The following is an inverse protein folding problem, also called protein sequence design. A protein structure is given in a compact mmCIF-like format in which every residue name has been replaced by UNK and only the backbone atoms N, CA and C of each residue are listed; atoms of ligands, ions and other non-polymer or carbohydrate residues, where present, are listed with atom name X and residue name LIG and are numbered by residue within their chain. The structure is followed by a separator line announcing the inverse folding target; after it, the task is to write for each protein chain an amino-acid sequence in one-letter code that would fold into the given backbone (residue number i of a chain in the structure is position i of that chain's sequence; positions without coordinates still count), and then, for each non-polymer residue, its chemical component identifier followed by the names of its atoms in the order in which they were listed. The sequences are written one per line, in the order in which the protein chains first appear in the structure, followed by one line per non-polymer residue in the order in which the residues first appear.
data_IF_133194480838
#
_entry.id   IF_133194480838
#
_cell.length_a   1.000
_cell.length_b   1.000
_cell.length_c   1.000
_cell.angle_alpha   90.00
_cell.angle_beta   90.00
_cell.angle_gamma   90.00
#
_symmetry.space_group_name_H-M   'P 1'
#
loop_
_entity.id
_entity.type
_entity.pdbx_description
1 polymer ?
#
# COMPACT_ATOMS: atom_id res chain seq x y z
N UNK A 1 -4.30 71.18 -15.17
CA UNK A 1 -4.47 71.79 -13.27
C UNK A 1 -4.60 70.62 -12.80
N UNK A 2 -5.35 71.15 -11.40
CA UNK A 2 -4.65 70.32 -10.12
C UNK A 2 -5.60 68.63 -10.66
N UNK A 3 -5.76 67.93 -9.78
CA UNK A 3 -5.15 67.19 -8.40
C UNK A 3 -5.54 65.86 -8.63
N UNK A 4 -5.31 65.69 -6.81
CA UNK A 4 -4.92 65.11 -5.97
C UNK A 4 -4.98 64.17 -4.73
N UNK A 5 -3.78 63.12 -4.20
CA UNK A 5 -3.66 62.42 -3.25
C UNK A 5 -4.34 61.27 -2.98
N UNK A 6 -4.43 60.24 -1.99
CA UNK A 6 -4.32 58.98 -2.26
C UNK A 6 -5.11 58.07 -0.90
N UNK A 7 -4.79 56.65 -1.27
CA UNK A 7 -4.35 55.75 -0.45
C UNK A 7 -4.79 55.92 1.71
N UNK A 8 -6.11 54.88 1.87
CA UNK A 8 -4.84 53.69 2.67
C UNK A 8 -5.69 52.68 3.57
N UNK A 9 -5.37 51.79 2.94
CA UNK A 9 -5.61 50.07 4.07
C UNK A 9 -5.20 50.12 5.58
N UNK A 10 -6.19 49.40 6.43
CA UNK A 10 -5.50 49.16 7.85
C UNK A 10 -6.32 49.01 8.21
N UNK A 11 -6.78 48.08 9.22
CA UNK A 11 -6.09 46.46 9.31
C UNK A 11 -6.10 45.61 10.41
N UNK A 12 -6.27 44.44 9.90
CA UNK A 12 -6.18 43.31 10.79
C UNK A 12 -5.41 43.24 11.82
N UNK A 13 -5.65 42.87 13.41
CA UNK A 13 -4.67 43.03 14.38
C UNK A 13 -5.29 41.82 15.14
N UNK A 14 -4.34 40.85 15.69
CA UNK A 14 -4.79 38.87 16.25
C UNK A 14 -4.74 39.05 17.54
N UNK A 15 -5.05 38.09 18.33
CA UNK A 15 -5.05 38.24 19.59
C UNK A 15 -3.45 37.84 20.23
N UNK A 16 -2.96 38.72 20.88
CA UNK A 16 -1.63 38.48 22.05
C UNK A 16 -2.18 38.82 23.15
N UNK A 17 -2.39 38.21 24.43
CA UNK A 17 -2.45 38.82 25.89
C UNK A 17 -1.29 39.35 26.88
N UNK A 18 -1.87 39.96 27.60
CA UNK A 18 -0.58 40.52 28.62
C UNK A 18 -1.42 41.68 29.59
N UNK A 19 -1.88 41.44 30.70
CA UNK A 19 -1.40 41.97 32.22
C UNK A 19 -1.21 43.35 32.91
N UNK A 20 -2.26 43.68 33.46
CA UNK A 20 -2.10 44.68 34.33
C UNK A 20 -2.28 46.06 33.67
N UNK A 21 -2.34 47.28 34.48
CA UNK A 21 -2.64 47.86 35.87
C UNK A 21 -3.53 49.04 35.85
N UNK A 22 -4.15 49.75 36.61
CA UNK A 22 -4.97 50.63 36.70
C UNK A 22 -5.66 51.66 35.65
N UNK A 23 -6.65 52.67 35.81
CA UNK A 23 -6.66 53.65 36.84
C UNK A 23 -8.16 54.25 36.90
N UNK A 24 -8.52 54.59 37.79
CA UNK A 24 -9.90 55.89 37.45
C UNK A 24 -10.06 56.25 36.70
N UNK A 25 -11.08 56.65 36.29
CA UNK A 25 -12.03 58.01 37.16
C UNK A 25 -13.29 57.95 36.61
N UNK A 26 -14.54 58.53 37.58
CA UNK A 26 -15.61 59.62 37.37
C UNK A 26 -16.33 59.82 36.12
N UNK A 27 -17.49 59.25 36.34
CA UNK A 27 -18.60 60.49 37.15
C UNK A 27 -18.55 61.58 36.41
N UNK A 28 -19.43 62.65 35.67
CA UNK A 28 -20.86 62.27 36.04
C UNK A 28 -21.91 63.06 35.37
N UNK A 29 -23.29 62.87 35.00
CA UNK A 29 -24.44 63.75 34.61
C UNK A 29 -24.88 64.16 33.48
N UNK A 30 -26.01 63.66 33.36
CA UNK A 30 -27.14 64.30 32.47
C UNK A 30 -27.30 64.67 31.11
N UNK A 31 -28.19 63.11 31.13
CA UNK A 31 -29.88 63.23 30.58
C UNK A 31 -30.19 64.51 29.97
N UNK A 32 -31.38 64.30 29.28
CA UNK A 32 -31.03 63.59 28.07
C UNK A 32 -31.66 64.63 26.52
N UNK A 33 -31.42 63.82 25.55
CA UNK A 33 -32.42 64.13 24.16
C UNK A 33 -32.72 62.65 23.16
N UNK A 34 -33.54 61.90 23.82
CA UNK A 34 -34.43 60.95 22.71
C UNK A 34 -34.45 62.07 21.32
N UNK A 35 -34.72 61.58 20.19
CA UNK A 35 -35.35 61.10 19.24
C UNK A 35 -35.08 59.62 18.78
N UNK A 36 -36.26 58.87 19.09
CA UNK A 36 -36.37 57.37 18.49
C UNK A 36 -35.62 57.22 17.24
N UNK A 37 -35.13 56.96 16.97
CA UNK A 37 -34.70 55.91 15.77
C UNK A 37 -35.03 54.28 16.01
N UNK A 38 -36.56 54.08 16.25
CA UNK A 38 -37.51 52.97 16.68
C UNK A 38 -36.79 52.06 15.37
N UNK A 39 -36.16 51.33 14.97
CA UNK A 39 -36.32 49.95 14.82
C UNK A 39 -37.23 48.71 15.41
N UNK A 40 -38.28 49.19 14.71
CA UNK A 40 -39.85 48.62 15.27
C UNK A 40 -39.52 47.45 15.82
N UNK A 41 -40.34 46.95 16.65
CA UNK A 41 -40.47 45.68 16.96
C UNK A 41 -40.72 44.63 16.02
N UNK A 42 -40.89 44.51 15.49
CA UNK A 42 -40.92 44.42 13.42
C UNK A 42 -39.93 44.28 12.81
N UNK A 43 -38.80 44.90 12.73
CA UNK A 43 -37.71 44.67 12.06
C UNK A 43 -37.12 43.61 12.14
N UNK A 44 -36.62 43.57 13.89
CA UNK A 44 -36.14 42.81 14.87
C UNK A 44 -36.71 41.65 14.48
N UNK A 45 -37.99 41.48 14.44
CA UNK A 45 -39.09 40.01 14.15
C UNK A 45 -38.34 40.02 13.14
N UNK A 46 -37.99 40.44 11.84
CA UNK A 46 -37.95 40.13 10.61
C UNK A 46 -36.88 39.67 10.20
N UNK A 47 -35.93 40.47 10.45
CA UNK A 47 -34.44 39.64 10.91
C UNK A 47 -34.40 38.65 11.34
N UNK A 48 -34.32 38.35 12.64
CA UNK A 48 -34.27 37.40 13.20
C UNK A 48 -35.09 35.75 12.32
N UNK A 49 -35.94 36.55 12.45
CA UNK A 49 -36.71 35.29 11.31
C UNK A 49 -36.27 34.90 9.70
N UNK A 50 -35.87 35.51 9.51
CA UNK A 50 -35.07 35.64 8.16
C UNK A 50 -33.65 34.86 8.52
N UNK A 51 -33.13 35.19 9.23
CA UNK A 51 -31.83 34.49 9.84
C UNK A 51 -32.19 33.13 10.50
N UNK A 52 -33.02 32.98 10.94
CA UNK A 52 -33.80 31.63 11.67
C UNK A 52 -33.98 30.81 10.11
N UNK A 53 -34.86 31.44 9.20
CA UNK A 53 -35.33 30.50 8.23
C UNK A 53 -34.10 29.89 7.15
N UNK A 54 -32.79 30.57 7.52
CA UNK A 54 -31.45 30.35 6.76
C UNK A 54 -30.71 29.34 6.93
N UNK A 55 -30.84 29.91 8.41
CA UNK A 55 -30.08 28.58 9.60
C UNK A 55 -31.14 27.23 9.36
N UNK A 56 -32.26 26.99 9.34
CA UNK A 56 -33.18 26.10 9.93
C UNK A 56 -33.05 25.23 8.58
N UNK A 57 -33.11 25.54 6.81
CA UNK A 57 -33.14 25.46 5.62
C UNK A 57 -31.37 24.55 5.68
N UNK A 58 -30.25 25.14 6.13
CA UNK A 58 -29.12 25.06 5.87
C UNK A 58 -28.87 23.61 7.09
N UNK A 59 -29.17 23.59 8.24
CA UNK A 59 -29.67 22.65 9.04
C UNK A 59 -30.28 21.71 8.67
N UNK A 60 -31.14 21.45 8.06
CA UNK A 60 -32.04 20.59 7.69
C UNK A 60 -31.41 20.14 6.36
N UNK A 61 -30.86 20.59 5.32
CA UNK A 61 -29.68 20.04 3.91
C UNK A 61 -28.72 19.72 4.70
N UNK A 62 -28.00 20.34 5.77
CA UNK A 62 -26.73 19.22 6.32
C UNK A 62 -27.15 18.21 7.03
N UNK A 63 -27.77 17.90 7.41
CA UNK A 63 -28.40 16.65 8.67
C UNK A 63 -28.94 15.76 7.42
N UNK A 64 -29.73 15.73 6.21
CA UNK A 64 -29.65 15.08 5.15
C UNK A 64 -28.75 14.63 4.22
N UNK A 65 -27.79 15.56 4.31
CA UNK A 65 -26.47 14.80 3.43
C UNK A 65 -25.30 14.22 4.58
N UNK A 66 -25.68 14.99 5.34
CA UNK A 66 -24.68 13.93 6.39
C UNK A 66 -25.84 12.27 6.54
N UNK A 67 -26.96 12.20 6.94
CA UNK A 67 -27.56 11.22 7.05
C UNK A 67 -27.03 10.30 5.22
N UNK A 68 -27.12 10.74 4.57
CA UNK A 68 -26.77 10.06 2.95
C UNK A 68 -24.86 9.38 3.55
N UNK A 69 -23.97 10.41 3.81
CA UNK A 69 -22.87 9.98 4.09
C UNK A 69 -22.79 8.99 5.40
N UNK A 70 -23.69 9.08 5.79
CA UNK A 70 -23.44 7.62 7.35
C UNK A 70 -23.96 6.73 6.38
N UNK A 71 -24.72 6.47 5.73
CA UNK A 71 -25.65 5.67 5.27
C UNK A 71 -23.92 4.82 4.13
N UNK A 72 -23.65 5.96 3.36
CA UNK A 72 -22.58 4.97 2.16
C UNK A 72 -21.50 4.39 3.38
N UNK A 73 -20.89 5.07 4.57
CA UNK A 73 -19.98 4.86 5.09
C UNK A 73 -20.67 3.52 5.90
N UNK A 74 -21.86 3.01 6.46
CA UNK A 74 -22.07 1.86 6.89
C UNK A 74 -22.24 0.86 5.89
N UNK A 75 -22.56 1.24 4.66
CA UNK A 75 -23.01 0.26 3.38
C UNK A 75 -21.13 0.03 3.33
N UNK A 76 -20.08 0.50 2.94
CA UNK A 76 -18.84 0.70 2.86
C UNK A 76 -18.04 -0.67 4.29
N UNK A 77 -18.35 -0.34 5.50
CA UNK A 77 -18.38 -0.76 6.68
C UNK A 77 -18.21 -2.09 6.53
N UNK A 78 -20.00 -2.39 5.97
CA UNK A 78 -20.61 -4.09 6.68
C UNK A 78 -20.16 -4.34 4.48
N UNK A 79 -19.54 -4.05 3.58
CA UNK A 79 -19.01 -4.53 2.86
C UNK A 79 -18.08 -4.89 2.73
N UNK A 80 -16.48 -4.45 3.77
CA UNK A 80 -15.82 -4.48 3.95
C UNK A 80 -15.71 -5.48 5.11
N UNK A 81 -16.68 -5.67 6.01
CA UNK A 81 -16.52 -7.03 6.69
C UNK A 81 -17.27 -8.09 5.99
N UNK A 82 -17.77 -8.27 4.97
CA UNK A 82 -18.35 -9.17 4.34
C UNK A 82 -17.08 -9.91 3.35
N UNK A 83 -16.27 -8.77 2.71
CA UNK A 83 -15.11 -9.06 2.20
C UNK A 83 -13.63 -9.74 2.95
N UNK A 84 -14.10 -9.35 4.43
CA UNK A 84 -12.87 -9.88 5.43
C UNK A 84 -12.89 -11.46 5.67
N UNK A 85 -13.65 -11.31 5.87
CA UNK A 85 -14.64 -13.00 5.74
C UNK A 85 -14.13 -13.48 4.16
N UNK A 86 -13.15 -13.63 3.80
CA UNK A 86 -12.15 -14.00 2.55
C UNK A 86 -13.16 -15.75 3.07
N UNK A 87 -13.40 -16.55 1.92
CA UNK A 87 -13.79 -17.51 1.75
C UNK A 87 -12.33 -18.21 1.05
N UNK A 88 -11.64 -18.81 1.85
CA UNK A 88 -10.64 -19.60 1.52
C UNK A 88 -11.18 -21.29 1.08
N UNK A 89 -11.09 -21.30 -0.35
CA UNK A 89 -11.46 -22.74 -0.82
C UNK A 89 -10.60 -23.37 -0.85
N UNK A 90 -11.87 -25.21 -0.64
CA UNK A 90 -11.10 -26.28 -0.02
C UNK A 90 -9.83 -26.61 -0.22
N UNK A 91 -9.72 -26.19 -1.83
CA UNK A 91 -8.10 -26.48 -2.51
C UNK A 91 -7.22 -25.56 -2.01
N UNK A 92 -7.71 -24.73 -1.41
CA UNK A 92 -6.27 -22.97 -1.28
C UNK A 92 -6.39 -23.60 0.01
N UNK A 93 -6.84 -24.19 1.43
CA UNK A 93 -6.52 -24.30 2.54
C UNK A 93 -5.63 -26.16 2.54
N UNK A 94 -4.39 -25.41 2.75
CA UNK A 94 -3.57 -26.89 2.87
C UNK A 94 -2.76 -26.86 4.59
N UNK A 95 -2.97 -28.03 5.23
CA UNK A 95 -2.39 -28.50 6.32
C UNK A 95 -0.56 -28.89 6.32
N UNK A 96 0.54 -28.29 7.20
CA UNK A 96 1.27 -28.45 7.12
C UNK A 96 1.98 -29.34 7.82
N UNK A 97 0.98 -30.41 8.39
CA UNK A 97 1.51 -32.00 8.92
C UNK A 97 0.90 -32.66 7.69
N UNK A 98 0.25 -32.48 6.99
CA UNK A 98 0.06 -33.34 5.63
C UNK A 98 1.42 -33.40 4.46
N UNK A 99 1.79 -32.45 4.30
CA UNK A 99 3.08 -32.09 3.54
C UNK A 99 4.39 -32.84 4.44
N UNK A 100 4.46 -32.62 6.12
CA UNK A 100 5.36 -33.32 6.45
C UNK A 100 5.81 -34.51 6.66
N UNK A 101 5.79 -35.38 5.94
CA UNK A 101 6.03 -36.93 5.68
C UNK A 101 7.35 -37.58 5.87
N UNK A 102 8.11 -36.74 6.32
CA UNK A 102 9.69 -37.04 6.34
C UNK A 102 10.30 -37.55 5.13
N UNK A 103 9.36 -37.71 3.66
CA UNK A 103 10.19 -37.88 2.41
C UNK A 103 10.68 -36.47 1.83
N UNK A 104 12.11 -36.40 1.39
CA UNK A 104 12.07 -35.37 0.16
C UNK A 104 12.70 -35.72 -0.99
N UNK A 105 12.66 -34.67 -1.30
CA UNK A 105 13.04 -35.08 -3.64
C UNK A 105 14.53 -33.59 -3.21
N UNK A 106 15.13 -33.80 -3.77
CA UNK A 106 16.26 -32.98 -3.84
C UNK A 106 16.25 -32.97 -5.44
N UNK A 107 16.43 -31.91 -6.29
CA UNK A 107 16.80 -31.30 -7.34
C UNK A 107 17.71 -30.82 -7.26
N UNK A 108 19.10 -31.49 -8.31
CA UNK A 108 20.15 -30.99 -8.72
C UNK A 108 20.24 -30.00 -9.85
N UNK A 109 20.61 -28.89 -10.20
CA UNK A 109 20.45 -27.85 -11.48
C UNK A 109 21.63 -27.08 -11.75
N UNK A 110 21.33 -26.56 -13.02
CA UNK A 110 22.85 -25.84 -13.34
C UNK A 110 22.09 -24.52 -14.35
N UNK A 111 22.66 -23.40 -14.66
CA UNK A 111 22.32 -22.18 -15.34
C UNK A 111 23.59 -21.06 -15.25
N UNK A 112 23.53 -20.85 -16.75
CA UNK A 112 24.75 -19.32 -17.12
C UNK A 112 24.29 -18.17 -16.21
N UNK A 113 24.79 -17.59 -15.58
CA UNK A 113 24.47 -15.93 -15.44
C UNK A 113 25.13 -14.56 -16.59
N UNK A 114 24.48 -14.34 -17.23
CA UNK A 114 24.48 -13.24 -18.05
C UNK A 114 25.23 -12.18 -17.68
N UNK A 115 24.95 -11.41 -16.35
CA UNK A 115 25.82 -10.45 -15.58
C UNK A 115 25.02 -10.48 -14.79
N UNK A 116 26.28 -9.73 -13.46
CA UNK A 116 25.63 -9.52 -12.29
C UNK A 116 26.31 -8.02 -11.69
N UNK A 117 25.77 -7.22 -10.60
CA UNK A 117 26.42 -6.36 -10.31
C UNK A 117 27.49 -6.44 -8.86
N UNK A 118 27.25 -7.68 -8.36
CA UNK A 118 28.74 -7.61 -6.64
C UNK A 118 29.21 -9.08 -7.38
N UNK A 119 30.52 -9.17 -6.15
CA UNK A 119 30.83 -10.50 -6.15
C UNK A 119 29.94 -11.23 -5.98
N UNK A 120 29.25 -11.23 -4.95
CA UNK A 120 28.40 -12.03 -3.76
C UNK A 120 27.68 -13.08 -4.88
N UNK A 121 27.62 -13.60 -6.05
CA UNK A 121 26.67 -13.89 -6.75
C UNK A 121 26.11 -15.16 -6.53
N UNK A 122 26.80 -16.09 -5.40
CA UNK A 122 26.46 -17.26 -4.68
C UNK A 122 25.40 -16.68 -3.85
N UNK A 123 25.08 -15.58 -3.29
CA UNK A 123 23.68 -15.44 -1.73
C UNK A 123 22.93 -14.68 -2.87
N UNK A 124 23.10 -13.51 -3.79
CA UNK A 124 22.09 -13.45 -4.92
C UNK A 124 21.07 -14.16 -5.24
N UNK A 125 21.79 -15.48 -6.17
CA UNK A 125 21.00 -16.19 -6.54
C UNK A 125 20.58 -17.46 -5.87
N UNK A 126 20.75 -17.85 -4.46
CA UNK A 126 20.91 -18.57 -3.62
C UNK A 126 19.21 -17.59 -2.63
N UNK A 127 19.05 -16.73 -2.72
CA UNK A 127 18.12 -15.86 -1.95
C UNK A 127 17.34 -15.47 -3.75
N UNK A 128 17.23 -15.11 -4.91
CA UNK A 128 16.30 -15.58 -5.69
C UNK A 128 15.82 -16.97 -5.91
N UNK A 129 16.54 -17.95 -5.97
CA UNK A 129 15.92 -19.12 -5.90
C UNK A 129 15.18 -19.89 -4.85
N UNK A 130 15.26 -19.30 -3.15
CA UNK A 130 14.46 -18.91 -2.65
C UNK A 130 13.76 -18.77 -2.32
N UNK A 131 13.25 -16.95 -2.88
CA UNK A 131 12.12 -16.66 -3.48
C UNK A 131 11.82 -16.94 -4.28
N UNK A 132 11.62 -17.47 -5.20
CA UNK A 132 10.70 -18.32 -5.89
C UNK A 132 10.53 -19.32 -5.90
N UNK A 133 11.17 -20.15 -5.32
CA UNK A 133 10.05 -21.25 -5.13
C UNK A 133 9.35 -21.40 -3.87
N UNK A 134 9.31 -20.59 -2.55
CA UNK A 134 8.70 -20.00 -1.43
C UNK A 134 7.67 -19.83 -1.80
N UNK A 135 7.57 -18.39 -2.63
CA UNK A 135 6.12 -17.72 -3.16
C UNK A 135 5.96 -18.68 -4.62
N UNK A 136 5.82 -19.77 -5.23
CA UNK A 136 5.12 -20.12 -6.30
C UNK A 136 4.13 -20.43 -5.27
N UNK A 137 2.83 -20.37 -6.10
CA UNK A 137 1.53 -21.02 -5.81
C UNK A 137 0.95 -22.38 -5.94
N UNK A 138 2.61 -23.31 -6.54
CA UNK A 138 2.22 -25.09 -6.76
C UNK A 138 3.62 -25.18 -6.41
N UNK A 139 4.46 -24.97 -5.98
CA UNK A 139 5.52 -25.36 -5.32
C UNK A 139 5.95 -24.89 -4.05
N UNK A 140 5.35 -23.58 -3.25
CA UNK A 140 5.75 -23.27 -2.09
C UNK A 140 5.27 -23.67 -0.71
N UNK A 141 4.39 -24.69 -0.92
CA UNK A 141 3.85 -25.41 0.54
C UNK A 141 5.19 -26.63 0.69
N UNK A 142 5.63 -27.12 -0.73
CA UNK A 142 6.16 -27.95 -0.61
C UNK A 142 7.77 -27.76 -0.87
N UNK A 143 8.07 -26.59 -0.59
CA UNK A 143 9.77 -25.47 -0.78
C UNK A 143 10.21 -25.74 0.54
N UNK A 144 11.44 -26.77 0.48
CA UNK A 144 12.17 -26.48 2.13
C UNK A 144 13.41 -25.37 2.08
N UNK A 145 14.19 -25.50 0.95
CA UNK A 145 15.43 -24.61 0.86
C UNK A 145 15.73 -24.46 -0.32
N UNK A 146 16.69 -23.98 -0.77
CA UNK A 146 17.74 -23.76 -2.12
C UNK A 146 19.36 -23.78 -1.59
N UNK A 147 19.94 -24.02 -2.45
CA UNK A 147 21.34 -23.36 -2.22
C UNK A 147 22.37 -23.48 -3.47
N UNK A 148 23.31 -22.82 -3.69
CA UNK A 148 24.00 -22.65 -4.44
C UNK A 148 25.58 -23.65 -4.01
N UNK A 149 26.04 -24.65 -4.97
CA UNK A 149 26.89 -25.79 -4.27
C UNK A 149 28.30 -24.98 -4.91
N UNK A 150 28.08 -24.59 -6.19
CA UNK A 150 29.92 -23.77 -6.42
C UNK A 150 29.23 -23.41 -7.91
N UNK A 151 30.52 -22.18 -8.33
CA UNK A 151 30.36 -21.80 -9.80
C UNK A 151 31.75 -22.02 -10.44
N UNK A 152 31.67 -22.26 -11.74
CA UNK A 152 32.61 -22.48 -12.76
C UNK A 152 32.97 -21.22 -13.24
N UNK A 153 33.94 -20.43 -13.37
CA UNK A 153 34.16 -19.27 -13.56
C UNK A 153 34.62 -18.92 -15.04
N UNK A 154 34.66 -20.05 -15.81
CA UNK A 154 35.00 -20.31 -17.22
C UNK A 154 33.52 -19.92 -18.01
N UNK A 155 32.83 -20.23 -17.84
CA UNK A 155 31.50 -20.57 -18.15
C UNK A 155 30.30 -19.77 -17.25
N UNK A 156 30.90 -19.05 -16.51
CA UNK A 156 29.91 -18.51 -15.41
C UNK A 156 28.67 -19.32 -15.15
N UNK A 157 29.23 -20.21 -14.91
CA UNK A 157 27.67 -21.32 -14.52
C UNK A 157 27.53 -21.71 -12.63
N UNK A 158 26.55 -21.69 -12.57
CA UNK A 158 26.29 -22.24 -11.25
C UNK A 158 25.47 -23.42 -11.24
N UNK A 159 26.29 -23.80 -10.02
CA UNK A 159 25.83 -24.92 -9.62
C UNK A 159 24.58 -25.15 -8.64
N UNK A 160 23.26 -25.54 -8.22
CA UNK A 160 22.36 -25.48 -7.45
C UNK A 160 21.72 -26.76 -6.79
N UNK A 161 21.32 -26.24 -6.03
CA UNK A 161 20.09 -27.99 -4.97
C UNK A 161 19.01 -27.13 -5.31
N UNK A 162 17.83 -27.39 -4.75
CA UNK A 162 16.79 -27.65 -4.31
C UNK A 162 16.35 -28.74 -3.49
N UNK A 163 16.00 -28.38 -2.27
CA UNK A 163 15.19 -29.47 -1.42
C UNK A 163 13.94 -29.04 -1.45
N UNK A 164 13.06 -30.49 -1.82
CA UNK A 164 11.25 -29.82 -1.52
C UNK A 164 10.87 -31.22 -0.25
N UNK A 165 9.79 -31.27 0.25
CA UNK A 165 9.20 -31.94 1.39
C UNK A 165 8.30 -32.89 -0.03
N UNK A 166 7.85 -34.06 0.55
CA UNK A 166 6.87 -34.53 -0.82
C UNK A 166 5.86 -35.27 0.37
N UNK A 167 4.47 -35.02 -0.18
CA UNK A 167 3.33 -35.41 0.31
C UNK A 167 3.20 -37.06 0.43
N UNK A 168 2.41 -37.58 0.97
CA UNK A 168 2.49 -39.50 1.69
C UNK A 168 2.26 -40.16 0.22
N UNK A 169 1.71 -39.55 -0.86
CA UNK A 169 1.13 -40.07 -2.01
C UNK A 169 2.46 -39.44 -3.16
N UNK A 170 3.49 -39.81 -3.69
CA UNK A 170 4.19 -38.89 -4.14
C UNK A 170 4.42 -39.48 -5.42
N UNK A 171 3.73 -40.98 -6.17
CA UNK A 171 3.94 -41.16 -7.65
C UNK A 171 3.51 -40.47 -8.68
N UNK A 172 2.17 -40.05 -8.79
CA UNK A 172 1.30 -39.32 -9.26
C UNK A 172 1.72 -37.72 -8.97
N UNK A 173 1.99 -37.73 -8.05
CA UNK A 173 2.90 -36.14 -7.54
C UNK A 173 3.75 -35.22 -8.04
N UNK A 174 4.90 -36.36 -8.36
CA UNK A 174 5.94 -36.54 -8.76
C UNK A 174 5.90 -36.70 -10.63
N UNK A 175 4.59 -37.18 -11.21
CA UNK A 175 4.48 -36.84 -12.55
C UNK A 175 3.88 -35.59 -13.13
N UNK A 176 2.89 -35.33 -12.20
CA UNK A 176 2.21 -33.90 -12.57
C UNK A 176 2.40 -32.31 -11.83
N UNK A 177 2.97 -32.93 -10.86
CA UNK A 177 3.44 -31.32 -9.99
C UNK A 177 4.84 -31.14 -9.62
N UNK A 178 5.41 -32.15 -9.65
CA UNK A 178 7.07 -32.27 -8.98
C UNK A 178 7.93 -32.61 -10.39
N UNK A 179 7.75 -32.87 -11.21
CA UNK A 179 8.55 -32.91 -11.90
C UNK A 179 9.79 -32.01 -12.64
N UNK A 180 10.70 -32.93 -13.02
CA UNK A 180 12.27 -32.18 -13.24
C UNK A 180 11.67 -30.68 -14.23
N UNK A 181 10.89 -31.23 -15.45
CA UNK A 181 10.52 -30.42 -16.19
C UNK A 181 9.63 -29.27 -15.59
N UNK A 182 8.62 -29.65 -14.65
CA UNK A 182 7.79 -28.48 -13.93
C UNK A 182 8.70 -27.64 -13.08
N UNK A 183 9.48 -28.13 -12.37
CA UNK A 183 10.43 -27.74 -11.56
C UNK A 183 11.30 -26.29 -12.00
N UNK A 184 11.87 -26.78 -13.09
CA UNK A 184 12.39 -26.26 -13.83
C UNK A 184 11.96 -25.08 -14.96
N UNK A 185 10.46 -25.38 -14.80
CA UNK A 185 9.72 -24.22 -16.15
C UNK A 185 9.60 -22.93 -14.57
N UNK A 186 8.99 -23.53 -13.83
CA UNK A 186 8.94 -22.51 -12.73
C UNK A 186 10.05 -21.55 -12.44
N UNK A 187 11.38 -21.97 -12.55
CA UNK A 187 12.66 -21.03 -12.27
C UNK A 187 12.51 -20.24 -14.15
N UNK A 188 12.50 -21.08 -15.15
CA UNK A 188 12.42 -20.74 -16.37
C UNK A 188 11.42 -19.01 -16.45
N UNK A 189 10.81 -19.40 -15.81
CA UNK A 189 9.40 -18.37 -15.83
C UNK A 189 9.60 -17.34 -15.22
N UNK A 190 10.33 -17.08 -14.09
CA UNK A 190 11.03 -15.96 -13.17
C UNK A 190 11.71 -15.47 -13.73
N UNK A 191 12.45 -16.18 -15.06
CA UNK A 191 13.83 -14.97 -15.72
C UNK A 191 13.17 -14.81 -16.63
N UNK A 192 12.25 -15.35 -17.37
CA UNK A 192 11.89 -14.15 -18.61
C UNK A 192 10.45 -12.89 -18.14
N UNK A 193 9.94 -13.09 -16.87
CA UNK A 193 8.88 -12.37 -16.02
C UNK A 193 10.00 -11.04 -15.62
N UNK A 194 10.97 -10.88 -15.66
CA UNK A 194 12.22 -10.39 -15.04
C UNK A 194 12.69 -9.49 -16.34
N UNK A 195 13.06 -10.27 -17.32
CA UNK A 195 13.68 -9.82 -18.51
C UNK A 195 12.99 -8.72 -19.31
N UNK A 196 11.55 -8.34 -19.11
CA UNK A 196 10.56 -7.71 -19.81
C UNK A 196 10.68 -6.27 -18.84
N UNK A 197 10.98 -6.70 -17.36
CA UNK A 197 10.85 -5.72 -16.44
C UNK A 197 12.38 -4.66 -16.68
N UNK A 198 13.38 -5.34 -17.96
CA UNK A 198 14.80 -4.24 -17.58
C UNK A 198 15.44 -3.96 -19.16
N UNK A 199 14.07 -4.35 -20.19
CA UNK A 199 14.16 -3.98 -21.28
C UNK A 199 14.34 -1.97 -21.62
N UNK A 200 15.01 -1.36 -20.98
CA UNK A 200 15.29 0.01 -20.76
C UNK A 200 16.93 0.34 -20.27
N UNK A 201 17.74 -0.07 -21.84
CA UNK A 201 19.07 0.58 -22.42
C UNK A 201 20.03 0.98 -20.91
N UNK A 202 20.50 -0.19 -19.96
CA UNK A 202 21.13 -0.09 -18.90
C UNK A 202 22.20 -1.00 -19.41
N UNK A 203 23.78 -0.63 -19.47
CA UNK A 203 24.61 -1.79 -19.82
C UNK A 203 25.35 -2.44 -18.53
N UNK A 204 25.06 -1.45 -17.38
CA UNK A 204 24.84 -1.63 -16.16
C UNK A 204 24.41 -2.91 -15.62
N UNK A 205 24.52 -3.98 -15.21
CA UNK A 205 23.45 -4.77 -14.43
C UNK A 205 23.79 -4.89 -12.93
N UNK A 206 22.45 -3.88 -12.82
CA UNK A 206 22.09 -3.36 -11.24
C UNK A 206 21.83 -4.96 -10.14
N UNK A 207 21.52 -5.89 -11.28
CA UNK A 207 20.80 -7.50 -10.32
C UNK A 207 21.66 -8.81 -11.26
N UNK A 208 21.40 -9.68 -10.62
CA UNK A 208 22.10 -10.85 -11.32
C UNK A 208 20.91 -11.60 -12.73
N UNK A 209 21.20 -11.54 -13.76
CA UNK A 209 20.86 -11.93 -14.92
C UNK A 209 21.29 -13.29 -15.32
N UNK A 210 20.25 -14.22 -15.41
CA UNK A 210 20.39 -15.73 -15.73
C UNK A 210 19.83 -15.83 -17.17
N UNK A 211 20.75 -16.57 -17.70
CA UNK A 211 20.04 -17.30 -19.06
C UNK A 211 18.67 -18.11 -19.36
N UNK A 212 17.83 -17.92 -19.73
CA UNK A 212 17.09 -19.26 -19.44
C UNK A 212 17.09 -20.52 -20.67
N UNK A 213 17.67 -20.47 -21.40
CA UNK A 213 17.96 -21.59 -22.56
C UNK A 213 18.91 -22.73 -21.75
N UNK A 214 19.80 -21.89 -20.46
CA UNK A 214 21.18 -22.73 -20.34
C UNK A 214 20.55 -23.59 -19.03
N UNK A 215 19.41 -23.52 -18.51
CA UNK A 215 18.74 -24.19 -17.55
C UNK A 215 18.63 -25.67 -17.91
N UNK A 216 19.19 -26.38 -17.04
CA UNK A 216 18.89 -28.14 -16.93
C UNK A 216 18.65 -28.24 -15.32
N UNK A 217 17.98 -29.79 -15.09
CA UNK A 217 17.59 -29.83 -14.05
C UNK A 217 17.79 -31.65 -13.70
N UNK A 218 17.86 -31.91 -12.50
CA UNK A 218 17.99 -33.25 -12.59
C UNK A 218 17.30 -34.18 -11.52
#
# INVERSE_FOLDING_TARGET
MNGHVPERECQAIELQGGRELEEENEADHNKPLNPEASMTKKERAYYWRSCGDTIFWKCKLWMVISSVFLGLLLVIIISLILYSEVYIDEDEYWDPESVSSGNYRNFSGRLQIKCAAQSNYSEDLTKRLIDVYSSSPALGRYFITAQVDSFSYENATAFYQLVFSLPPVADEFMKYTMSEEFVMNVLRQNIYDQEDTYDQESPECTKIRLDPASLTLT
#
